data_IF_163208151958
#
_entry.id   IF_163208151958
#
_cell.length_a   1.000
_cell.length_b   1.000
_cell.length_c   1.000
_cell.angle_alpha   90.00
_cell.angle_beta   90.00
_cell.angle_gamma   90.00
#
_symmetry.space_group_name_H-M   'P 1'
#
loop_
_entity.id
_entity.type
_entity.pdbx_description
1 polymer ?
2 non-polymer ?
3 non-polymer ?
4 water ?
#
# COMPACT_ATOMS: atom_id res chain seq x y z
N UNK A 1 0.23 12.10 17.00
CA UNK A 1 -0.03 10.86 16.27
C UNK A 1 0.10 11.17 14.76
N UNK A 2 0.49 10.15 14.05
CA UNK A 2 0.33 10.10 12.62
C UNK A 2 -1.15 9.82 12.32
N UNK A 3 -1.71 10.54 11.37
CA UNK A 3 -3.09 10.29 10.94
C UNK A 3 -3.15 9.02 10.08
N UNK A 4 -4.34 8.44 9.95
CA UNK A 4 -4.59 7.37 8.98
C UNK A 4 -4.09 7.74 7.56
N UNK A 5 -4.38 8.96 7.12
CA UNK A 5 -4.02 9.32 5.72
C UNK A 5 -2.49 9.36 5.56
N UNK A 6 -1.85 9.96 6.56
CA UNK A 6 -0.37 10.04 6.61
C UNK A 6 0.27 8.64 6.61
N UNK A 7 -0.26 7.76 7.42
CA UNK A 7 0.20 6.35 7.49
C UNK A 7 0.10 5.71 6.09
N UNK A 8 -1.05 5.87 5.45
CA UNK A 8 -1.22 5.31 4.09
C UNK A 8 -0.09 5.80 3.17
N UNK A 9 0.19 7.12 3.19
CA UNK A 9 1.16 7.70 2.29
C UNK A 9 2.58 7.16 2.57
N UNK A 10 2.94 7.16 3.84
CA UNK A 10 4.26 6.61 4.24
C UNK A 10 4.45 5.15 3.84
N UNK A 11 3.44 4.32 4.12
CA UNK A 11 3.47 2.89 3.78
C UNK A 11 3.28 2.56 2.33
N UNK A 12 2.54 3.39 1.59
CA UNK A 12 2.13 2.95 0.23
C UNK A 12 2.50 3.82 -0.95
N UNK A 13 2.92 5.07 -0.75
CA UNK A 13 3.14 5.94 -1.90
C UNK A 13 4.62 5.93 -2.23
N UNK A 14 4.94 5.75 -3.51
CA UNK A 14 6.30 5.91 -3.99
C UNK A 14 6.29 6.43 -5.41
N UNK A 15 5.89 7.71 -5.55
CA UNK A 15 5.58 8.32 -6.80
C UNK A 15 6.78 8.29 -7.74
N UNK A 17 20.53 -8.52 -2.23
CA UNK A 17 19.27 -8.29 -1.48
C UNK A 17 19.26 -6.96 -0.66
N UNK A 18 20.05 -5.95 -1.07
CA UNK A 18 19.74 -4.49 -0.87
C UNK A 18 18.61 -4.14 -1.89
N UNK A 19 17.67 -5.07 -2.01
CA UNK A 19 16.63 -4.96 -2.97
C UNK A 19 15.73 -3.83 -2.52
N UNK A 20 14.99 -3.34 -3.50
CA UNK A 20 14.04 -2.26 -3.31
C UNK A 20 13.14 -2.44 -2.07
N UNK A 21 12.61 -3.64 -1.89
CA UNK A 21 11.68 -3.90 -0.81
C UNK A 21 12.36 -3.77 0.55
N UNK A 22 13.50 -4.43 0.67
CA UNK A 22 14.25 -4.31 1.91
C UNK A 22 14.55 -2.86 2.25
N UNK A 23 15.01 -2.15 1.23
CA UNK A 23 15.44 -0.74 1.37
C UNK A 23 14.27 0.19 1.76
N UNK A 24 13.20 0.09 0.96
CA UNK A 24 12.04 0.97 1.12
C UNK A 24 11.24 0.59 2.37
N UNK A 25 11.15 -0.70 2.67
CA UNK A 25 10.39 -1.06 3.86
C UNK A 25 11.10 -0.49 5.10
N UNK A 26 12.42 -0.45 5.04
CA UNK A 26 13.17 0.06 6.19
C UNK A 26 13.06 1.60 6.24
N UNK A 27 13.36 2.24 5.11
CA UNK A 27 13.27 3.72 4.96
C UNK A 27 11.94 4.28 5.43
N UNK A 28 10.87 3.58 5.05
CA UNK A 28 9.54 4.04 5.36
C UNK A 28 9.06 3.60 6.72
N UNK A 29 9.97 3.07 7.54
CA UNK A 29 9.65 2.69 8.91
C UNK A 29 8.59 1.67 9.02
N UNK A 30 8.72 0.61 8.20
CA UNK A 30 7.91 -0.56 8.33
C UNK A 30 8.68 -1.65 8.96
N UNK A 31 9.98 -1.66 8.72
CA UNK A 31 10.81 -2.76 9.22
C UNK A 31 12.00 -2.34 10.10
N UNK A 32 11.91 -1.10 10.62
CA UNK A 32 12.87 -0.64 11.62
C UNK A 32 12.58 -1.29 12.96
N UNK A 33 11.31 -1.57 13.24
CA UNK A 33 10.89 -2.09 14.57
C UNK A 33 10.15 -3.42 14.52
N UNK A 34 10.06 -4.03 13.33
CA UNK A 34 9.42 -5.36 13.17
C UNK A 34 9.64 -5.74 11.73
N UNK A 35 9.25 -6.98 11.37
CA UNK A 35 9.12 -7.35 9.94
C UNK A 35 7.66 -7.52 9.58
N UNK A 36 7.21 -6.73 8.64
CA UNK A 36 5.80 -6.73 8.22
C UNK A 36 5.71 -7.76 7.10
N UNK A 37 4.76 -8.70 7.18
CA UNK A 37 4.67 -9.73 6.17
C UNK A 37 4.49 -9.26 4.72
N UNK A 38 3.61 -8.27 4.50
CA UNK A 38 3.26 -7.85 3.15
C UNK A 38 3.01 -6.37 3.08
N UNK A 39 3.52 -5.72 2.06
CA UNK A 39 3.26 -4.30 1.83
C UNK A 39 3.37 -3.97 0.37
N UNK A 40 2.45 -3.14 -0.14
CA UNK A 40 2.52 -2.68 -1.50
C UNK A 40 2.83 -1.20 -1.59
N UNK A 41 3.73 -0.85 -2.49
CA UNK A 41 3.99 0.52 -2.85
C UNK A 41 3.47 0.84 -4.27
N UNK A 42 2.98 2.07 -4.41
CA UNK A 42 2.32 2.55 -5.63
C UNK A 42 3.15 3.63 -6.29
N UNK A 43 3.55 3.38 -7.52
CA UNK A 43 4.37 4.34 -8.30
C UNK A 43 3.54 5.24 -9.20
N UNK A 44 2.72 6.05 -8.56
CA UNK A 44 1.91 7.00 -9.29
C UNK A 44 1.89 8.24 -8.44
N UNK A 45 1.42 9.37 -8.99
CA UNK A 45 1.34 10.55 -8.15
C UNK A 45 0.39 10.40 -6.97
N UNK A 46 0.70 11.07 -5.86
CA UNK A 46 -0.22 11.10 -4.79
C UNK A 46 -1.62 11.48 -5.25
N UNK A 47 -1.70 12.51 -6.07
CA UNK A 47 -3.00 13.03 -6.47
C UNK A 47 -3.79 11.98 -7.33
N UNK A 48 -3.08 11.23 -8.15
CA UNK A 48 -3.70 10.15 -8.93
C UNK A 48 -4.16 9.02 -8.07
N UNK A 49 -3.48 8.75 -6.96
CA UNK A 49 -4.01 7.75 -6.01
C UNK A 49 -5.21 8.25 -5.20
N UNK A 50 -5.13 9.47 -4.67
CA UNK A 50 -6.22 10.10 -4.00
C UNK A 50 -7.49 10.18 -4.84
N UNK A 51 -7.32 10.32 -6.14
CA UNK A 51 -8.41 10.32 -7.12
C UNK A 51 -9.19 9.00 -7.17
N UNK A 52 -8.59 7.90 -6.70
CA UNK A 52 -9.32 6.63 -6.65
C UNK A 52 -10.51 6.67 -5.68
N UNK A 53 -10.46 7.54 -4.68
CA UNK A 53 -11.56 7.64 -3.71
C UNK A 53 -12.95 8.07 -4.31
N UNK A 54 -12.92 8.51 -5.57
CA UNK A 54 -14.19 8.86 -6.28
C UNK A 54 -14.36 8.04 -7.54
N UNK A 55 -13.64 6.90 -7.61
CA UNK A 55 -13.74 6.00 -8.74
C UNK A 55 -14.77 4.92 -8.43
N UNK A 56 -14.53 3.64 -8.73
CA UNK A 56 -15.56 2.60 -8.63
C UNK A 56 -15.70 2.10 -7.21
N UNK A 57 -16.84 2.36 -6.56
CA UNK A 57 -17.16 1.91 -5.23
C UNK A 57 -17.32 0.38 -5.25
N UNK A 58 -16.65 -0.29 -4.33
CA UNK A 58 -16.66 -1.78 -4.26
C UNK A 58 -16.68 -2.13 -2.81
N UNK A 59 -17.14 -3.34 -2.49
CA UNK A 59 -17.05 -3.81 -1.11
C UNK A 59 -15.58 -3.99 -0.69
N UNK A 60 -15.28 -3.71 0.58
CA UNK A 60 -13.97 -4.03 1.13
C UNK A 60 -13.99 -5.49 1.52
N UNK A 61 -12.81 -6.11 1.57
CA UNK A 61 -12.69 -7.48 2.08
C UNK A 61 -13.44 -7.65 3.39
N UNK A 62 -13.47 -6.62 4.22
CA UNK A 62 -14.10 -6.73 5.51
C UNK A 62 -15.59 -6.50 5.49
N UNK A 63 -16.17 -6.41 4.29
CA UNK A 63 -17.57 -6.07 4.14
C UNK A 63 -17.98 -4.61 4.18
N UNK A 64 -17.14 -3.68 4.66
CA UNK A 64 -17.51 -2.27 4.62
C UNK A 64 -17.60 -1.85 3.16
N UNK A 65 -18.24 -0.74 2.90
CA UNK A 65 -18.40 -0.35 1.52
C UNK A 65 -17.72 1.00 1.26
N UNK A 66 -16.64 1.30 2.02
CA UNK A 66 -15.88 2.51 1.75
C UNK A 66 -14.65 2.21 0.93
N UNK A 67 -14.65 1.14 0.14
CA UNK A 67 -13.54 0.87 -0.81
C UNK A 67 -13.83 1.25 -2.28
N UNK A 68 -12.75 1.53 -3.00
CA UNK A 68 -12.78 2.06 -4.35
C UNK A 68 -11.69 1.41 -5.17
N UNK A 69 -12.05 0.95 -6.38
CA UNK A 69 -11.14 0.33 -7.29
C UNK A 69 -10.84 1.29 -8.38
N UNK A 70 -9.55 1.41 -8.71
CA UNK A 70 -9.11 2.24 -9.81
C UNK A 70 -9.54 1.76 -11.22
N UNK A 71 -10.10 2.69 -12.02
CA UNK A 71 -10.36 2.37 -13.43
C UNK A 71 -9.17 1.78 -14.17
N UNK A 72 -8.02 2.41 -13.98
CA UNK A 72 -6.77 2.05 -14.66
C UNK A 72 -5.90 1.10 -13.82
N UNK A 73 -5.03 0.32 -14.47
CA UNK A 73 -4.00 -0.36 -13.73
C UNK A 73 -2.93 0.70 -13.42
N UNK A 74 -2.26 0.49 -12.30
CA UNK A 74 -1.21 1.37 -11.81
C UNK A 74 0.02 0.53 -11.55
N UNK A 75 1.18 1.14 -11.70
CA UNK A 75 2.46 0.51 -11.41
C UNK A 75 2.59 0.30 -9.90
N UNK A 76 2.72 -0.95 -9.47
CA UNK A 76 2.88 -1.25 -8.06
C UNK A 76 4.02 -2.27 -7.86
N UNK A 77 4.64 -2.19 -6.69
CA UNK A 77 5.60 -3.16 -6.23
C UNK A 77 5.06 -3.84 -4.96
N UNK A 78 4.86 -5.17 -5.04
CA UNK A 78 4.51 -5.97 -3.91
C UNK A 78 5.78 -6.44 -3.18
N UNK A 79 5.82 -6.26 -1.87
CA UNK A 79 6.92 -6.70 -0.98
C UNK A 79 6.38 -7.71 -0.09
N UNK A 80 6.94 -8.91 -0.12
CA UNK A 80 6.44 -9.94 0.73
C UNK A 80 7.58 -10.66 1.38
N UNK A 81 7.47 -10.91 2.69
CA UNK A 81 8.57 -11.50 3.41
C UNK A 81 8.83 -12.89 2.87
N UNK A 82 10.10 -13.25 2.80
CA UNK A 82 10.50 -14.65 2.58
C UNK A 82 10.14 -15.56 3.74
N UNK A 83 10.26 -16.86 3.50
CA UNK A 83 9.90 -17.85 4.49
C UNK A 83 10.78 -17.83 5.73
N UNK A 84 12.03 -17.49 5.61
CA UNK A 84 12.93 -17.53 6.77
C UNK A 84 13.10 -16.14 7.41
N UNK A 85 12.56 -15.11 6.76
CA UNK A 85 12.73 -13.74 7.25
C UNK A 85 12.33 -13.63 8.71
N UNK A 86 13.25 -13.06 9.51
CA UNK A 86 12.95 -12.72 10.86
C UNK A 86 13.73 -11.54 11.37
N UNK A 87 13.04 -10.75 12.19
CA UNK A 87 13.58 -9.55 12.77
C UNK A 87 14.87 -9.88 13.51
N UNK A 88 15.92 -9.08 13.32
CA UNK A 88 16.04 -7.80 12.60
C UNK A 88 16.38 -7.90 11.14
N UNK A 89 16.67 -9.10 10.64
CA UNK A 89 17.11 -9.28 9.26
C UNK A 89 15.91 -9.58 8.36
N UNK A 90 14.99 -8.64 8.30
CA UNK A 90 13.84 -8.79 7.41
C UNK A 90 14.33 -9.03 5.98
N UNK A 91 13.66 -9.95 5.29
CA UNK A 91 14.03 -10.24 3.93
C UNK A 91 12.77 -10.27 3.10
N UNK A 92 12.79 -9.62 1.93
CA UNK A 92 11.62 -9.45 1.10
C UNK A 92 11.89 -9.99 -0.29
N UNK A 93 10.81 -10.56 -0.87
CA UNK A 93 10.68 -10.79 -2.29
C UNK A 93 9.96 -9.60 -2.92
N UNK A 94 10.52 -9.11 -4.03
CA UNK A 94 10.04 -7.92 -4.70
C UNK A 94 9.35 -8.36 -6.00
N UNK A 95 8.10 -7.96 -6.18
CA UNK A 95 7.34 -8.31 -7.36
C UNK A 95 6.70 -7.05 -7.94
N UNK A 96 7.06 -6.70 -9.16
CA UNK A 96 6.58 -5.51 -9.86
C UNK A 96 5.44 -5.93 -10.76
N UNK A 97 4.38 -5.12 -10.73
CA UNK A 97 3.19 -5.44 -11.53
C UNK A 97 2.43 -4.13 -11.90
N UNK A 98 1.60 -4.20 -12.96
CA UNK A 98 0.59 -3.19 -13.23
C UNK A 98 -0.75 -3.73 -12.95
N UNK A 99 -1.38 -3.22 -11.92
CA UNK A 99 -2.70 -3.67 -11.50
C UNK A 99 -3.59 -2.55 -10.96
N UNK A 100 -4.91 -2.81 -10.99
CA UNK A 100 -5.88 -1.88 -10.47
C UNK A 100 -5.65 -1.96 -8.96
N UNK A 101 -5.74 -0.83 -8.30
CA UNK A 101 -5.72 -0.81 -6.85
C UNK A 101 -7.14 -0.64 -6.24
N UNK A 102 -7.28 -1.19 -5.05
CA UNK A 102 -8.44 -1.04 -4.22
C UNK A 102 -7.97 -0.43 -2.87
N UNK A 103 -8.50 0.73 -2.60
CA UNK A 103 -8.22 1.48 -1.34
C UNK A 103 -9.50 1.74 -0.60
N UNK A 104 -9.38 1.82 0.72
CA UNK A 104 -10.45 2.25 1.61
C UNK A 104 -10.27 3.74 1.83
N UNK A 105 -11.37 4.49 1.76
CA UNK A 105 -11.33 5.93 1.89
C UNK A 105 -12.16 6.44 3.08
N UNK A 106 -11.69 7.53 3.69
CA UNK A 106 -12.27 8.07 4.92
C UNK A 106 -11.90 9.55 5.06
N UNK A 107 -12.81 10.32 5.64
CA UNK A 107 -12.54 11.65 6.09
C UNK A 107 -13.08 12.73 5.19
N UNK A 108 -12.83 13.97 5.64
CA UNK A 108 -12.99 15.20 4.90
C UNK A 108 -11.64 15.99 4.93
N UNK A 109 -10.90 16.01 3.81
CA UNK A 109 -11.23 15.42 2.50
C UNK A 109 -11.24 13.89 2.53
N UNK A 110 -11.95 13.29 1.58
CA UNK A 110 -12.20 11.85 1.62
C UNK A 110 -11.00 11.23 0.91
N UNK A 111 -10.12 10.57 1.67
CA UNK A 111 -8.79 10.27 1.14
C UNK A 111 -8.44 8.85 1.48
N UNK A 112 -7.47 8.26 0.77
CA UNK A 112 -7.15 6.85 1.12
C UNK A 112 -6.60 6.67 2.53
N UNK A 113 -7.09 5.66 3.25
CA UNK A 113 -6.63 5.34 4.60
C UNK A 113 -6.17 3.88 4.80
N UNK A 114 -6.42 2.99 3.80
CA UNK A 114 -5.89 1.61 3.78
C UNK A 114 -5.75 1.16 2.38
N UNK A 115 -4.73 0.36 2.11
CA UNK A 115 -4.55 -0.35 0.82
C UNK A 115 -5.23 -1.70 0.96
N UNK A 116 -6.33 -1.93 0.23
CA UNK A 116 -7.12 -3.17 0.44
C UNK A 116 -6.51 -4.29 -0.36
N UNK A 117 -6.20 -4.03 -1.63
CA UNK A 117 -5.77 -5.06 -2.59
C UNK A 117 -5.37 -4.49 -3.95
N UNK A 118 -4.92 -5.36 -4.84
CA UNK A 118 -4.78 -5.00 -6.23
C UNK A 118 -5.23 -6.15 -7.11
N UNK A 119 -5.71 -5.85 -8.31
CA UNK A 119 -6.32 -6.85 -9.20
C UNK A 119 -6.04 -6.52 -10.66
X LIG B 1 1.28 3.07 7.52
X LIG C 1 -1.99 2.68 8.92
X LIG D 1 -2.68 0.05 5.53
X LIG D 1 -2.05 1.44 5.44
X LIG D 1 -3.62 0.14 6.67
X LIG D 1 -1.68 -1.03 5.61
X LIG D 1 -3.40 -0.49 4.37
X LIG E 1 -9.60 -2.51 -18.00
X LIG E 1 -8.91 -3.74 -18.52
X LIG E 1 -10.81 -2.74 -17.26
X LIG E 1 -8.54 -1.81 -17.20
X LIG E 1 -9.79 -1.66 -19.18
#
# INVERSE_FOLDING_TARGET
KETAAACFERCHMDSSSSNYCNQMMKSRNLTKDRCKPVNTFVHESLADVQAVCSQKNVACKNGQTNCYQSYSTMSITDCRETGSSKYPNCAYKTTQANKHIIVACEGNPYVPVHFDASV
HG HG
HG HG
SO4 S O1 O2 O3 O4
SO4 S O1 O2 O3 O4
#
